data_IF_010049428190
#
_entry.id   IF_010049428190
#
_cell.length_a   1.000
_cell.length_b   1.000
_cell.length_c   1.000
_cell.angle_alpha   90.00
_cell.angle_beta   90.00
_cell.angle_gamma   90.00
#
_symmetry.space_group_name_H-M   'P 1'
#
loop_
_entity.id
_entity.type
_entity.pdbx_description
1 polymer ?
#
# COMPACT_ATOMS: atom_id res chain seq x y z
N UNK A 1 -29.03 -0.98 25.97
CA UNK A 1 -27.98 -1.35 25.33
C UNK A 1 -28.64 -2.42 24.51
N UNK A 2 -29.80 -3.42 24.81
CA UNK A 2 -30.55 -4.07 23.85
C UNK A 2 -31.46 -3.73 22.79
N UNK A 3 -32.10 -2.91 23.40
CA UNK A 3 -32.73 -1.70 22.29
C UNK A 3 -32.18 -0.81 21.19
N UNK A 4 -30.70 -0.58 21.09
CA UNK A 4 -29.48 -0.12 20.05
C UNK A 4 -29.36 -1.20 19.40
N UNK A 5 -29.30 -2.32 19.94
CA UNK A 5 -28.62 -3.17 19.24
C UNK A 5 -29.66 -3.68 18.23
N UNK A 6 -30.93 -4.19 18.53
CA UNK A 6 -31.88 -4.49 17.58
C UNK A 6 -32.22 -3.31 16.52
N UNK A 7 -32.28 -1.89 16.56
CA UNK A 7 -32.37 -1.07 16.02
C UNK A 7 -31.74 -0.74 15.01
N UNK A 8 -30.24 -0.92 15.29
CA UNK A 8 -29.32 -1.08 14.29
C UNK A 8 -29.07 -2.25 13.35
N UNK A 9 -29.81 -3.25 13.84
CA UNK A 9 -29.78 -4.61 13.17
C UNK A 9 -31.23 -4.60 11.93
N UNK A 10 -31.92 -4.17 12.41
CA UNK A 10 -33.52 -3.55 11.36
C UNK A 10 -33.19 -2.38 10.44
N UNK A 11 -32.24 -1.51 10.94
CA UNK A 11 -31.84 -0.60 10.01
C UNK A 11 -30.42 -0.93 8.52
N UNK A 12 -29.72 -2.07 8.97
CA UNK A 12 -29.10 -2.69 8.03
C UNK A 12 -29.96 -3.44 6.92
N UNK A 13 -30.49 -4.21 7.72
CA UNK A 13 -31.91 -5.25 7.03
C UNK A 13 -32.57 -4.45 5.87
N UNK A 14 -32.79 -3.52 6.34
CA UNK A 14 -33.51 -2.39 5.31
C UNK A 14 -32.81 -1.66 4.28
N UNK A 15 -31.60 -1.46 4.80
CA UNK A 15 -30.39 -0.99 3.68
C UNK A 15 -30.08 -2.10 2.55
N UNK A 16 -30.39 -3.51 3.27
CA UNK A 16 -30.07 -4.45 2.25
C UNK A 16 -30.76 -4.50 0.92
N UNK A 17 -32.19 -4.60 1.84
CA UNK A 17 -33.35 -4.80 0.81
C UNK A 17 -33.53 -3.57 -0.62
N UNK A 18 -33.10 -2.23 0.48
CA UNK A 18 -33.40 -1.39 -1.07
C UNK A 18 -32.08 -1.19 -1.19
N UNK A 19 -30.91 -1.78 -1.65
CA UNK A 19 -30.17 -1.77 -2.63
C UNK A 19 -30.27 -3.01 -3.30
N UNK A 20 -30.48 -4.21 -2.97
CA UNK A 20 -31.30 -5.04 -3.43
C UNK A 20 -32.44 -5.15 -4.71
N UNK A 21 -33.55 -3.90 -4.25
CA UNK A 21 -34.50 -3.55 -4.76
C UNK A 21 -33.89 -2.30 -5.86
N UNK A 22 -32.67 -2.07 -6.13
CA UNK A 22 -32.17 -1.25 -7.04
C UNK A 22 -31.76 -1.97 -7.67
N UNK A 23 -30.73 -2.54 -7.42
CA UNK A 23 -30.13 -3.76 -8.36
C UNK A 23 -31.57 -4.33 -9.17
N UNK A 24 -32.17 -4.51 -8.70
CA UNK A 24 -33.44 -5.57 -9.62
C UNK A 24 -33.86 -4.24 -10.81
N UNK A 25 -34.22 -3.40 -10.35
CA UNK A 25 -34.74 -2.24 -11.09
C UNK A 25 -33.64 -1.77 -11.95
N UNK A 26 -32.40 -1.11 -11.56
CA UNK A 26 -31.17 -1.16 -12.68
C UNK A 26 -31.42 -2.92 -13.85
N UNK A 27 -31.29 -3.57 -13.84
CA UNK A 27 -31.26 -4.91 -14.46
C UNK A 27 -32.89 -4.60 -15.17
N UNK A 28 -33.98 -4.22 -15.16
CA UNK A 28 -34.92 -3.89 -15.94
C UNK A 28 -34.66 -3.13 -16.71
N UNK A 29 -34.36 -2.17 -16.16
CA UNK A 29 -33.90 -0.55 -16.87
C UNK A 29 -32.87 -0.77 -18.04
N UNK A 30 -32.02 -1.81 -18.05
CA UNK A 30 -30.88 -2.09 -19.11
C UNK A 30 -31.60 -2.95 -20.09
N UNK A 31 -32.90 -3.81 -19.96
CA UNK A 31 -33.00 -4.61 -21.47
C UNK A 31 -33.77 -3.07 -22.10
N UNK A 32 -34.23 -1.66 -22.21
CA UNK A 32 -34.70 -0.86 -22.81
C UNK A 32 -33.71 -0.22 -22.77
N UNK A 33 -32.65 0.18 -22.74
CA UNK A 33 -31.43 0.76 -22.83
C UNK A 33 -31.21 1.31 -24.18
N UNK A 34 -30.90 2.25 -24.80
CA UNK A 34 -30.75 2.24 -26.29
C UNK A 34 -29.27 2.65 -26.54
N UNK A 35 -28.67 3.86 -25.42
CA UNK A 35 -27.50 4.33 -25.41
C UNK A 35 -26.13 3.53 -24.72
N UNK A 36 -25.54 4.17 -24.95
CA UNK A 36 -24.33 3.17 -24.19
C UNK A 36 -24.48 1.58 -23.80
N UNK A 37 -25.23 0.67 -24.94
CA UNK A 37 -25.80 -0.36 -24.59
C UNK A 37 -25.12 -1.20 -23.77
N UNK A 38 -23.75 -1.60 -24.24
CA UNK A 38 -22.65 -2.31 -23.74
C UNK A 38 -22.20 -2.13 -22.69
N UNK A 39 -21.97 -0.95 -22.07
CA UNK A 39 -21.86 0.02 -20.52
C UNK A 39 -23.03 -0.52 -19.98
N UNK A 40 -24.29 -0.72 -20.06
CA UNK A 40 -25.64 -0.78 -19.27
C UNK A 40 -25.29 -2.38 -18.99
N UNK A 41 -25.42 -3.51 -20.26
CA UNK A 41 -25.38 -4.84 -19.94
C UNK A 41 -23.76 -4.84 -19.40
N UNK A 42 -22.61 -4.21 -19.31
CA UNK A 42 -21.98 -5.29 -18.97
C UNK A 42 -21.99 -4.28 -16.99
N UNK A 43 -22.71 -3.73 -16.82
CA UNK A 43 -23.03 -2.93 -15.24
C UNK A 43 -24.45 -3.51 -15.06
N UNK A 44 -25.09 -4.47 -15.45
CA UNK A 44 -26.31 -5.35 -15.24
C UNK A 44 -25.77 -6.79 -15.14
N UNK A 45 -24.55 -7.04 -15.74
CA UNK A 45 -23.61 -8.54 -15.54
C UNK A 45 -23.22 -8.48 -14.28
N UNK A 46 -22.59 -7.73 -13.79
CA UNK A 46 -22.17 -7.00 -12.67
C UNK A 46 -22.98 -7.13 -11.25
N UNK A 47 -23.90 -6.61 -11.76
CA UNK A 47 -25.01 -6.13 -10.48
C UNK A 47 -26.00 -7.51 -10.08
N UNK A 48 -26.25 -8.91 -11.59
CA UNK A 48 -26.44 -9.14 -10.78
C UNK A 48 -25.82 -10.35 -9.77
N UNK A 49 -24.48 -10.41 -9.48
CA UNK A 49 -23.78 -10.91 -9.18
C UNK A 49 -23.43 -10.75 -7.95
N UNK A 50 -23.65 -9.08 -7.47
CA UNK A 50 -24.27 -8.17 -6.50
C UNK A 50 -25.35 -8.69 -5.80
N UNK A 51 -26.70 -8.87 -6.50
CA UNK A 51 -27.50 -9.16 -6.25
C UNK A 51 -28.09 -10.38 -5.20
N UNK A 52 -27.07 -11.57 -5.48
CA UNK A 52 -26.91 -12.61 -5.13
C UNK A 52 -26.39 -12.60 -3.96
N UNK A 53 -25.11 -11.57 -3.45
CA UNK A 53 -24.23 -11.87 -2.52
C UNK A 53 -25.15 -10.77 -1.16
N UNK A 54 -25.36 -9.47 -2.14
CA UNK A 54 -26.31 -8.84 -0.71
C UNK A 54 -27.09 -9.39 0.36
N UNK A 55 -28.40 -10.17 -0.04
CA UNK A 55 -29.07 -10.89 1.17
C UNK A 55 -27.96 -11.13 2.61
N UNK A 56 -27.02 -12.16 1.92
CA UNK A 56 -26.01 -13.08 2.57
C UNK A 56 -24.97 -12.15 3.62
N UNK A 57 -24.90 -10.69 3.05
CA UNK A 57 -24.19 -9.61 4.06
C UNK A 57 -24.32 -9.75 5.48
N UNK A 58 -24.07 -9.83 6.85
CA UNK A 58 -24.53 -10.11 7.79
C UNK A 58 -24.98 -8.59 8.38
N UNK A 59 -25.78 -8.65 9.14
CA UNK A 59 -26.86 -7.80 9.64
C UNK A 59 -26.07 -6.95 11.14
N UNK A 60 -24.86 -6.42 10.73
CA UNK A 60 -23.91 -5.82 12.09
C UNK A 60 -23.32 -4.16 11.96
N UNK A 61 -23.07 -3.62 12.96
CA UNK A 61 -23.66 -2.08 12.98
C UNK A 61 -22.70 -1.65 12.04
N UNK A 62 -21.27 -2.17 12.01
CA UNK A 62 -20.40 -1.54 10.71
C UNK A 62 -20.56 -1.82 9.29
N UNK A 63 -21.17 -2.69 8.91
CA UNK A 63 -22.19 -2.40 7.26
C UNK A 63 -22.86 -1.92 7.56
N UNK A 64 -23.35 -0.63 8.24
CA UNK A 64 -24.42 0.04 7.52
C UNK A 64 -23.84 0.99 7.48
N UNK A 65 -22.14 1.86 7.25
CA UNK A 65 -22.16 2.85 6.53
C UNK A 65 -21.54 2.61 5.15
N UNK A 66 -21.05 1.10 4.83
CA UNK A 66 -20.67 0.82 3.66
C UNK A 66 -22.20 0.49 2.20
N UNK A 67 -23.07 0.31 3.32
CA UNK A 67 -24.21 0.09 2.58
C UNK A 67 -24.79 1.19 2.28
N UNK A 68 -25.09 2.22 2.93
CA UNK A 68 -25.51 3.50 3.07
C UNK A 68 -25.22 3.93 1.63
N UNK A 69 -23.54 4.08 1.14
CA UNK A 69 -22.44 4.77 0.04
C UNK A 69 -23.33 3.83 -1.19
N UNK A 70 -22.84 2.17 -0.73
CA UNK A 70 -23.44 1.53 -1.76
C UNK A 70 -25.16 1.54 -2.55
N UNK A 71 -25.95 1.97 -1.53
CA UNK A 71 -26.77 2.17 -1.79
C UNK A 71 -26.83 3.69 -2.56
N UNK A 72 -26.35 4.52 -2.51
CA UNK A 72 -26.32 5.94 -3.21
C UNK A 72 -25.60 5.74 -4.54
N UNK A 73 -24.50 5.22 -4.67
CA UNK A 73 -23.62 4.38 -5.73
C UNK A 73 -24.46 3.77 -7.00
N UNK A 74 -25.55 2.55 -6.33
CA UNK A 74 -26.49 2.06 -7.21
C UNK A 74 -27.69 3.01 -7.44
N UNK A 75 -27.81 4.03 -6.39
CA UNK A 75 -29.05 5.35 -7.38
C UNK A 75 -28.82 5.92 -8.39
N UNK A 76 -27.19 6.19 -8.17
CA UNK A 76 -26.81 6.93 -9.35
C UNK A 76 -26.85 6.13 -10.84
N UNK A 77 -25.89 5.10 -10.32
CA UNK A 77 -26.12 4.20 -11.57
C UNK A 77 -27.67 3.68 -12.25
N UNK A 78 -28.78 3.52 -11.75
CA UNK A 78 -29.92 3.39 -12.20
C UNK A 78 -30.71 4.67 -12.84
N UNK A 79 -30.10 5.91 -12.40
CA UNK A 79 -30.13 6.77 -12.53
C UNK A 79 -29.91 7.43 -14.46
N UNK A 80 -28.60 7.02 -14.50
CA UNK A 80 -27.62 6.87 -15.56
C UNK A 80 -27.83 5.65 -16.70
N UNK A 81 -28.41 4.48 -16.06
CA UNK A 81 -29.39 3.92 -17.40
C UNK A 81 -30.78 4.34 -17.53
N UNK A 82 -31.30 4.59 -16.95
CA UNK A 82 -32.66 5.45 -16.93
C UNK A 82 -32.69 6.62 -18.40
N UNK A 83 -31.33 7.24 -18.05
CA UNK A 83 -30.56 8.51 -18.79
C UNK A 83 -30.19 7.85 -20.50
N UNK A 84 -30.26 6.68 -20.47
CA UNK A 84 -29.59 5.90 -21.51
C UNK A 84 -30.91 5.50 -22.43
N UNK A 85 -32.20 5.91 -21.67
CA UNK A 85 -33.44 5.05 -22.56
C UNK A 85 -34.28 6.56 -23.66
N UNK A 86 -33.50 7.64 -23.01
CA UNK A 86 -33.98 8.64 -23.59
C UNK A 86 -33.83 9.25 -24.87
N UNK A 87 -34.99 9.09 -25.86
CA UNK A 87 -34.95 9.64 -27.54
C UNK A 87 -34.61 11.14 -27.89
N UNK A 88 -34.30 12.03 -27.32
CA UNK A 88 -33.73 12.97 -27.78
C UNK A 88 -32.75 13.04 -28.78
N UNK A 89 -32.81 13.64 -29.48
CA UNK A 89 -31.89 13.47 -30.30
C UNK A 89 -30.75 14.84 -29.89
N UNK A 90 -30.95 15.65 -29.40
CA UNK A 90 -29.76 16.83 -28.91
C UNK A 90 -29.34 16.62 -27.83
N UNK A 91 -29.07 15.03 -27.14
CA UNK A 91 -28.33 14.86 -26.29
C UNK A 91 -27.09 13.47 -26.84
N UNK A 92 -27.58 13.20 -28.24
CA UNK A 92 -26.88 12.28 -28.98
C UNK A 92 -25.66 12.60 -29.23
N UNK A 93 -25.01 13.43 -29.58
CA UNK A 93 -23.45 13.92 -29.80
C UNK A 93 -22.43 14.34 -28.64
N UNK A 94 -23.05 15.04 -28.05
CA UNK A 94 -22.24 15.56 -26.51
C UNK A 94 -22.40 14.84 -25.06
N UNK A 95 -23.66 14.37 -25.11
CA UNK A 95 -23.75 12.98 -24.01
C UNK A 95 -23.23 11.78 -23.68
N UNK A 96 -23.28 10.99 -25.28
CA UNK A 96 -22.46 9.78 -25.26
C UNK A 96 -21.46 9.73 -23.97
N UNK A 97 -20.38 10.38 -24.42
CA UNK A 97 -18.75 10.64 -23.57
C UNK A 97 -19.11 11.05 -22.70
N UNK A 98 -20.05 11.66 -22.42
CA UNK A 98 -19.56 12.10 -20.47
C UNK A 98 -20.05 10.77 -19.99
N UNK A 99 -21.54 10.52 -20.70
CA UNK A 99 -22.35 8.88 -19.69
C UNK A 99 -21.47 8.19 -19.52
N UNK A 100 -20.12 7.47 -20.66
CA UNK A 100 -19.46 6.34 -20.64
C UNK A 100 -17.92 6.83 -19.41
N UNK A 101 -18.19 7.95 -19.42
CA UNK A 101 -17.21 8.16 -18.37
C UNK A 101 -17.81 8.69 -16.83
N UNK A 102 -19.09 8.51 -16.43
CA UNK A 102 -19.86 8.83 -15.72
C UNK A 102 -19.94 6.97 -15.27
N UNK A 103 -20.19 6.17 -16.20
CA UNK A 103 -20.26 4.98 -15.98
C UNK A 103 -19.43 4.36 -15.40
N UNK A 104 -18.37 4.96 -15.93
CA UNK A 104 -16.92 4.20 -15.11
C UNK A 104 -16.76 4.76 -13.74
N UNK A 105 -17.00 5.53 -13.51
CA UNK A 105 -16.56 6.35 -12.10
C UNK A 105 -17.59 5.34 -11.11
N UNK A 106 -19.05 5.56 -11.59
CA UNK A 106 -19.73 4.38 -10.72
C UNK A 106 -20.11 3.22 -10.63
N UNK A 107 -19.00 2.83 -11.55
CA UNK A 107 -18.50 1.44 -11.99
C UNK A 107 -17.32 0.90 -11.01
N UNK A 108 -16.70 1.32 -10.73
CA UNK A 108 -15.33 2.02 -9.90
C UNK A 108 -15.66 2.41 -8.52
N UNK A 109 -16.58 3.04 -8.01
CA UNK A 109 -17.33 3.59 -6.94
C UNK A 109 -18.01 1.74 -6.20
N UNK A 110 -18.22 1.47 -7.14
CA UNK A 110 -19.30 0.01 -6.93
C UNK A 110 -18.41 -1.02 -6.41
N UNK A 111 -17.23 -1.13 -7.75
CA UNK A 111 -16.40 -2.54 -7.13
C UNK A 111 -15.65 -1.78 -6.12
N UNK A 112 -15.20 -0.74 -5.71
CA UNK A 112 -14.58 0.01 -4.74
C UNK A 112 -15.74 -0.53 -3.35
N UNK A 113 -16.82 -0.50 -3.05
CA UNK A 113 -17.52 -0.08 -1.90
C UNK A 113 -17.45 -1.90 -1.55
N UNK A 114 -18.02 -2.85 -2.64
CA UNK A 114 -17.80 -4.11 -2.28
C UNK A 114 -17.01 -4.94 -1.62
N UNK A 115 -15.73 -4.24 -2.34
CA UNK A 115 -14.26 -5.09 -2.13
C UNK A 115 -13.84 -4.53 -0.28
N UNK A 116 -14.80 -3.72 0.11
CA UNK A 116 -15.32 -3.33 1.96
C UNK A 116 -16.01 -4.88 2.63
N UNK A 117 -17.08 -5.29 1.99
CA UNK A 117 -17.95 -6.20 2.37
C UNK A 117 -17.12 -7.33 3.48
N UNK A 118 -15.52 -7.79 2.34
CA UNK A 118 -15.54 -8.93 2.79
C UNK A 118 -14.31 -8.74 4.00
N UNK A 119 -13.69 -7.31 4.25
CA UNK A 119 -13.09 -6.96 5.40
C UNK A 119 -13.92 -6.92 6.57
N UNK A 120 -15.66 -5.76 6.69
CA UNK A 120 -15.96 -5.60 7.42
C UNK A 120 -16.40 -6.91 8.03
N UNK A 121 -16.68 -8.02 7.07
CA UNK A 121 -16.90 -9.34 7.95
C UNK A 121 -16.03 -10.11 8.98
N UNK A 122 -14.88 -9.96 7.90
CA UNK A 122 -13.63 -10.05 8.91
C UNK A 122 -13.24 -9.42 10.24
N UNK A 123 -13.60 -8.19 10.92
CA UNK A 123 -13.01 -7.45 11.37
C UNK A 123 -14.20 -7.89 12.15
N UNK A 124 -15.66 -7.82 11.90
CA UNK A 124 -17.12 -8.44 13.02
C UNK A 124 -16.32 -9.61 13.25
N UNK A 125 -16.23 -10.82 12.72
CA UNK A 125 -16.02 -12.15 13.11
C UNK A 125 -15.21 -12.45 14.38
N UNK A 126 -14.12 -11.43 13.76
CA UNK A 126 -12.98 -11.42 14.70
C UNK A 126 -13.30 -10.87 15.92
N UNK A 127 -13.99 -9.51 16.17
CA UNK A 127 -14.15 -9.18 17.02
C UNK A 127 -15.20 -9.83 18.23
N UNK A 128 -16.09 -10.66 17.13
CA UNK A 128 -17.16 -11.34 17.91
C UNK A 128 -16.40 -13.04 18.95
N UNK A 129 -15.39 -13.28 18.14
CA UNK A 129 -14.86 -13.94 18.67
C UNK A 129 -14.18 -13.75 19.86
N UNK A 130 -13.17 -12.24 19.67
CA UNK A 130 -12.39 -12.05 20.62
C UNK A 130 -13.58 -11.85 21.72
N UNK A 131 -14.79 -11.61 21.77
CA UNK A 131 -15.49 -11.24 22.95
C UNK A 131 -15.97 -12.94 23.39
N UNK A 132 -15.90 -13.65 22.79
CA UNK A 132 -16.40 -14.85 23.14
C UNK A 132 -15.45 -16.09 23.69
N UNK A 133 -14.14 -15.56 23.44
CA UNK A 133 -12.90 -16.23 24.19
C UNK A 133 -12.95 -16.21 25.92
N UNK A 134 -13.33 -17.56 26.78
CA UNK A 134 -14.25 -17.34 28.14
C UNK A 134 -13.22 -17.06 28.73
N UNK A 135 -13.52 -16.14 29.81
CA UNK A 135 -13.62 -16.20 31.14
C UNK A 135 -14.48 -17.40 31.64
N UNK A 136 -13.94 -18.97 31.35
CA UNK A 136 -14.59 -20.01 31.96
C UNK A 136 -13.74 -21.05 32.66
N UNK A 137 -14.01 -20.99 34.10
CA UNK A 137 -13.71 -21.67 35.00
C UNK A 137 -14.84 -22.80 35.23
N UNK A 138 -13.47 -23.66 35.19
CA UNK A 138 -13.84 -25.41 35.67
C UNK A 138 -14.65 -26.12 35.07
N UNK A 139 -14.90 -26.97 34.31
CA UNK A 139 -15.21 -28.62 34.46
C UNK A 139 -14.04 -29.82 33.85
N UNK A 140 -13.49 -30.10 34.97
CA UNK A 140 -12.29 -31.20 34.37
C UNK A 140 -13.35 -32.37 33.69
N UNK A 141 -12.52 -32.50 32.48
CA UNK A 141 -12.68 -33.51 32.03
C UNK A 141 -10.86 -34.66 31.70
N UNK A 142 -11.04 -35.75 32.64
CA UNK A 142 -9.75 -35.86 32.67
C UNK A 142 -9.73 -36.76 30.83
N UNK A 143 -8.49 -36.06 29.95
CA UNK A 143 -8.26 -37.34 28.89
C UNK A 143 -6.69 -36.97 29.14
N UNK A 144 -6.07 -38.16 29.77
CA UNK A 144 -4.77 -38.28 29.24
C UNK A 144 -3.83 -38.09 28.15
N UNK A 145 -3.01 -36.81 28.29
CA UNK A 145 -2.07 -36.79 27.37
C UNK A 145 -0.43 -36.65 27.84
N UNK A 146 0.10 -36.90 27.10
CA UNK A 146 2.07 -37.06 27.77
C UNK A 146 2.19 -35.79 27.72
N UNK A 147 3.62 -35.80 28.50
CA UNK A 147 3.88 -34.72 29.14
C UNK A 147 4.76 -33.79 28.27
N UNK A 148 4.73 -32.42 28.51
CA UNK A 148 4.98 -31.19 27.67
C UNK A 148 6.51 -31.01 27.77
N UNK A 149 7.71 -31.51 27.36
CA UNK A 149 9.10 -30.35 27.42
C UNK A 149 8.64 -29.60 25.94
N UNK A 150 8.68 -27.71 26.46
CA UNK A 150 8.84 -26.78 25.72
C UNK A 150 7.24 -26.54 25.10
N UNK A 151 6.41 -25.65 25.66
CA UNK A 151 5.51 -25.32 24.81
C UNK A 151 6.15 -23.56 24.90
N UNK A 152 6.87 -22.97 23.78
CA UNK A 152 7.23 -21.88 23.44
C UNK A 152 5.64 -21.49 23.55
N UNK A 153 5.02 -20.36 24.29
CA UNK A 153 3.72 -19.59 23.97
C UNK A 153 4.06 -18.40 22.95
N UNK A 154 3.42 -19.42 21.45
CA UNK A 154 3.41 -18.62 19.92
C UNK A 154 1.84 -18.05 20.62
N UNK A 155 2.71 -16.64 20.81
CA UNK A 155 1.32 -15.90 20.15
C UNK A 155 0.77 -15.56 18.83
N UNK A 156 -0.41 -16.21 18.59
CA UNK A 156 -0.92 -16.36 17.42
C UNK A 156 -1.39 -14.98 17.11
N UNK A 157 -0.13 -14.16 16.13
CA UNK A 157 -0.52 -12.87 15.79
C UNK A 157 -1.49 -12.92 14.81
N UNK A 158 -2.84 -12.91 14.47
CA UNK A 158 -3.32 -13.12 13.27
C UNK A 158 -2.81 -12.14 12.42
N UNK A 159 -3.13 -12.83 11.21
CA UNK A 159 -2.25 -12.67 9.79
C UNK A 159 -3.17 -11.38 9.57
N UNK A 160 -4.31 -11.16 9.61
CA UNK A 160 -5.37 -10.28 9.41
C UNK A 160 -4.79 -8.91 10.19
N UNK A 161 -5.24 -7.95 9.79
CA UNK A 161 -5.64 -6.76 10.73
C UNK A 161 -6.57 -6.11 11.15
N UNK A 162 -7.01 -5.52 12.60
CA UNK A 162 -8.10 -5.64 12.67
C UNK A 162 -8.74 -4.34 13.53
N UNK A 163 -9.94 -4.00 13.99
CA UNK A 163 -10.06 -2.80 14.56
C UNK A 163 -9.50 -2.16 15.95
N UNK A 164 -9.16 -0.95 15.99
CA UNK A 164 -9.15 -0.48 17.44
C UNK A 164 -9.53 0.51 18.09
N UNK A 165 -10.38 0.80 19.06
CA UNK A 165 -10.29 1.96 19.94
C UNK A 165 -9.86 2.96 19.97
N UNK A 166 -10.57 4.36 19.65
CA UNK A 166 -9.57 5.18 20.35
C UNK A 166 -8.83 5.06 21.65
N UNK A 167 -9.66 4.56 22.64
CA UNK A 167 -8.94 4.54 23.99
C UNK A 167 -7.61 3.55 23.69
N UNK A 168 -7.73 2.26 23.08
CA UNK A 168 -6.63 1.37 22.73
C UNK A 168 -5.74 2.26 22.28
N UNK A 169 -5.90 2.91 21.23
CA UNK A 169 -4.41 3.78 20.36
C UNK A 169 -4.39 4.55 21.67
N UNK A 170 -4.96 5.28 22.17
CA UNK A 170 -4.10 6.37 23.07
C UNK A 170 -3.27 5.68 24.39
N UNK A 171 -3.99 4.41 24.65
CA UNK A 171 -3.06 3.79 25.64
C UNK A 171 -2.00 3.18 25.34
N UNK A 172 -1.96 2.75 23.86
CA UNK A 172 -0.57 1.91 23.22
C UNK A 172 0.32 3.16 22.86
N UNK A 173 -0.01 4.29 22.11
CA UNK A 173 0.41 5.41 22.54
C UNK A 173 1.52 6.23 23.73
N UNK A 174 0.89 6.15 24.58
CA UNK A 174 0.77 7.28 26.21
C UNK A 174 0.14 8.18 25.62
N UNK A 175 -0.78 8.04 25.37
CA UNK A 175 -1.32 9.43 24.65
C UNK A 175 -0.47 10.50 23.59
N UNK A 176 -0.30 9.87 22.41
CA UNK A 176 0.68 9.78 21.52
C UNK A 176 2.12 11.01 22.25
N UNK A 177 2.32 10.41 22.87
CA UNK A 177 3.83 10.78 23.63
C UNK A 177 5.33 10.96 22.74
N UNK A 178 5.46 9.96 22.14
CA UNK A 178 6.39 10.12 20.91
C UNK A 178 6.17 9.77 19.81
N UNK A 179 6.50 10.84 18.89
CA UNK A 179 6.47 11.45 17.63
C UNK A 179 7.32 10.94 16.27
N UNK A 180 7.02 9.34 15.57
CA UNK A 180 8.01 9.15 14.98
C UNK A 180 8.58 10.24 13.57
N UNK A 181 7.28 10.88 13.25
CA UNK A 181 7.73 11.54 11.84
C UNK A 181 6.41 12.45 11.42
N UNK A 182 5.78 13.42 10.65
CA UNK A 182 5.24 13.58 9.69
C UNK A 182 4.98 13.21 8.55
N UNK A 183 4.53 12.65 7.59
CA UNK A 183 4.15 12.58 6.59
C UNK A 183 3.01 13.95 5.76
N UNK A 184 3.01 13.77 4.20
CA UNK A 184 1.99 14.41 3.66
C UNK A 184 0.46 14.01 4.01
N UNK A 185 0.11 12.93 4.92
CA UNK A 185 -1.27 12.38 5.14
C UNK A 185 -1.66 12.48 7.01
N UNK A 186 -0.66 13.32 7.13
CA UNK A 186 -0.82 13.20 8.64
C UNK A 186 0.40 12.61 9.51
N UNK A 187 0.19 12.93 11.20
CA UNK A 187 1.57 12.39 12.14
C UNK A 187 2.25 10.90 12.20
N UNK A 188 2.74 10.30 12.67
CA UNK A 188 3.26 9.17 12.90
C UNK A 188 3.52 9.07 14.75
N UNK A 189 3.27 7.91 15.21
CA UNK A 189 3.57 7.84 16.61
C UNK A 189 4.28 6.64 16.83
N UNK A 190 4.82 6.24 17.63
CA UNK A 190 5.18 5.45 18.41
C UNK A 190 4.26 5.03 19.08
N UNK A 191 3.90 3.46 19.42
CA UNK A 191 2.88 3.19 20.32
C UNK A 191 3.35 1.45 20.34
N UNK A 192 2.69 0.75 21.55
CA UNK A 192 3.02 -0.78 21.52
C UNK A 192 1.74 -1.09 22.49
N UNK A 193 1.49 -2.08 21.83
CA UNK A 193 0.32 -2.75 21.74
C UNK A 193 0.02 -3.45 23.06
N UNK A 194 -0.86 -3.68 23.79
CA UNK A 194 -0.98 -4.77 25.36
C UNK A 194 -0.60 -6.48 24.82
N UNK A 195 0.67 -6.32 26.27
CA UNK A 195 1.35 -7.48 25.68
C UNK A 195 2.25 -7.84 24.23
N UNK A 196 1.92 -7.20 23.35
CA UNK A 196 2.17 -7.18 21.99
C UNK A 196 3.21 -6.62 21.53
N UNK A 197 3.60 -6.21 20.28
CA UNK A 197 4.61 -5.32 19.18
C UNK A 197 4.87 -3.87 19.01
N UNK A 198 5.91 -3.49 19.49
CA UNK A 198 5.87 -1.67 18.89
C UNK A 198 5.08 -1.83 17.57
N UNK A 199 4.51 -0.54 17.66
CA UNK A 199 3.96 -0.32 16.73
C UNK A 199 3.86 1.23 16.11
N UNK A 200 4.07 1.56 14.95
CA UNK A 200 3.73 2.63 14.29
C UNK A 200 1.96 3.61 13.88
N UNK A 201 1.65 4.26 14.67
CA UNK A 201 0.19 4.83 14.50
C UNK A 201 0.35 6.03 13.66
N UNK A 202 -0.34 5.72 12.34
CA UNK A 202 -0.29 6.76 11.39
C UNK A 202 -2.11 7.86 12.12
N UNK A 203 -1.65 8.68 12.32
CA UNK A 203 -3.01 9.64 12.98
C UNK A 203 -3.18 11.02 11.20
N UNK A 204 -4.09 10.73 11.04
CA UNK A 204 -4.86 11.36 9.75
C UNK A 204 -5.17 12.84 9.74
N UNK A 205 -4.61 13.83 9.09
CA UNK A 205 -5.31 14.92 8.93
C UNK A 205 -6.79 15.21 8.73
N UNK A 206 -7.84 15.57 9.79
CA UNK A 206 -8.96 16.07 9.57
C UNK A 206 -9.81 16.62 8.80
N UNK A 207 -8.77 17.34 8.03
CA UNK A 207 -9.33 19.13 7.24
C UNK A 207 -8.64 18.59 5.51
N UNK A 208 -8.85 17.26 5.27
CA UNK A 208 -7.99 17.11 3.77
C UNK A 208 -9.07 17.25 2.71
N UNK A 209 -8.76 17.90 1.64
CA UNK A 209 -10.02 17.96 0.48
C UNK A 209 -10.31 16.58 0.02
N UNK A 210 -9.39 15.76 0.28
CA UNK A 210 -9.39 13.83 -0.54
C UNK A 210 -9.50 13.50 0.67
N UNK A 211 -10.54 12.33 1.10
CA UNK A 211 -10.70 11.17 2.23
C UNK A 211 -9.72 10.25 1.31
N UNK A 212 -8.35 9.85 1.86
CA UNK A 212 -7.53 9.16 1.34
C UNK A 212 -7.29 7.55 2.51
N UNK A 213 -8.69 7.96 3.38
CA UNK A 213 -8.30 6.95 4.47
C UNK A 213 -8.81 5.05 4.15
N UNK A 214 -10.34 5.35 3.32
CA UNK A 214 -10.62 4.09 2.59
C UNK A 214 -10.18 3.52 1.70
N UNK A 215 -9.50 4.49 0.40
CA UNK A 215 -8.33 3.85 -0.25
C UNK A 215 -7.16 3.40 -0.27
N UNK A 216 -6.58 4.07 1.35
CA UNK A 216 -5.08 3.66 1.68
C UNK A 216 -5.55 2.11 2.45
N UNK A 217 -6.79 2.28 2.78
CA UNK A 217 -7.31 1.14 4.06
C UNK A 217 -7.16 -0.42 3.06
N UNK A 218 -8.24 -0.10 1.84
CA UNK A 218 -8.61 -0.81 1.12
C UNK A 218 -7.11 -1.60 0.36
N UNK A 219 -6.29 -1.22 -0.18
CA UNK A 219 -4.97 -1.14 -0.88
C UNK A 219 -4.35 -1.81 0.41
N UNK A 220 -3.95 -1.39 1.19
CA UNK A 220 -2.78 -2.09 2.65
C UNK A 220 -3.16 -3.20 3.10
N UNK A 221 -4.47 -3.30 3.48
CA UNK A 221 -5.38 -4.58 3.52
C UNK A 221 -5.27 -5.85 2.78
N UNK A 222 -5.39 -5.59 1.92
CA UNK A 222 -4.99 -7.06 0.37
C UNK A 222 -3.47 -7.30 0.41
N UNK A 223 -2.63 -6.53 0.56
CA UNK A 223 -1.05 -6.00 0.66
C UNK A 223 -0.16 -7.02 1.27
N UNK A 224 -0.05 -8.49 1.13
CA UNK A 224 0.69 -9.22 1.91
C UNK A 224 2.01 -9.57 0.88
N UNK A 225 3.50 -8.66 1.67
CA UNK A 225 4.45 -9.00 0.94
C UNK A 225 6.15 -8.67 1.78
N UNK A 226 6.83 -9.48 1.99
CA UNK A 226 7.87 -9.33 2.86
C UNK A 226 8.74 -7.57 2.67
N UNK A 227 8.60 -7.21 1.78
CA UNK A 227 9.12 -6.17 1.75
C UNK A 227 7.77 -4.96 1.30
N UNK A 228 6.78 -5.46 2.17
CA UNK A 228 5.85 -3.95 2.25
C UNK A 228 5.28 -3.86 3.97
N UNK A 229 5.43 -2.56 4.26
CA UNK A 229 5.28 -2.55 5.63
C UNK A 229 3.86 -2.85 6.05
N UNK A 230 3.94 -3.94 7.11
CA UNK A 230 2.28 -4.51 7.16
C UNK A 230 1.46 -4.10 7.93
N UNK A 231 0.24 -3.61 7.35
CA UNK A 231 -0.89 -2.62 8.67
C UNK A 231 -1.25 -3.91 9.61
N UNK A 232 -1.27 -3.71 10.94
CA UNK A 232 -1.65 -4.43 12.12
C UNK A 232 -3.16 -4.27 12.36
N UNK A 233 -3.73 -2.67 11.86
CA UNK A 233 -5.00 -2.64 11.91
C UNK A 233 -5.33 -0.70 11.95
N UNK A 234 -6.58 -0.81 12.48
CA UNK A 234 -6.92 0.82 12.30
C UNK A 234 -7.89 1.02 13.13
N UNK A 235 -8.33 2.40 13.55
CA UNK A 235 -9.33 3.31 14.27
C UNK A 235 -10.17 4.05 13.36
N UNK A 236 -11.09 3.96 13.59
CA UNK A 236 -12.38 5.26 12.70
C UNK A 236 -13.23 5.13 13.46
N UNK A 237 -13.23 6.79 14.52
CA UNK A 237 -14.20 7.01 15.75
C UNK A 237 -14.52 8.42 15.63
N UNK A 238 -15.61 8.72 15.16
CA UNK A 238 -15.76 9.60 14.90
C UNK A 238 -15.36 10.78 13.96
N UNK A 239 -14.46 11.69 14.06
CA UNK A 239 -13.43 11.93 13.38
C UNK A 239 -12.10 11.76 13.27
N UNK A 240 -11.84 11.16 13.96
CA UNK A 240 -10.33 10.48 13.66
C UNK A 240 -10.33 9.05 13.48
N UNK A 241 -8.93 8.95 12.61
CA UNK A 241 -8.74 8.00 11.61
C UNK A 241 -7.53 7.97 11.58
N UNK A 242 -7.34 6.47 11.45
CA UNK A 242 -5.55 6.13 12.11
C UNK A 242 -5.44 4.42 11.60
N UNK A 243 -3.95 4.51 10.79
CA UNK A 243 -3.78 3.11 10.87
C UNK A 243 -2.77 3.26 11.82
N UNK A 244 -2.63 1.39 12.14
CA UNK A 244 -2.14 1.11 12.83
C UNK A 244 -1.15 0.02 12.32
N UNK A 245 0.07 0.42 11.97
CA UNK A 245 1.21 -0.45 11.27
C UNK A 245 2.14 -1.36 11.91
N UNK A 246 3.41 -2.03 11.70
CA UNK A 246 4.47 -2.50 12.07
C UNK A 246 5.11 -1.51 12.56
N UNK A 247 6.05 -1.17 13.56
CA UNK A 247 7.41 -0.16 14.10
C UNK A 247 8.55 -0.60 12.87
N UNK A 248 8.75 0.05 12.41
CA UNK A 248 10.20 0.22 11.26
C UNK A 248 11.44 0.93 12.37
N UNK A 249 12.14 -0.11 13.03
CA UNK A 249 13.06 1.09 14.00
C UNK A 249 14.54 1.59 13.34
N UNK A 250 14.56 1.07 12.36
CA UNK A 250 15.47 1.68 11.43
C UNK A 250 15.16 3.14 10.93
N UNK A 251 14.07 3.38 11.10
CA UNK A 251 13.33 4.64 9.88
C UNK A 251 13.38 4.77 8.66
N UNK A 252 13.41 5.66 7.97
CA UNK A 252 13.64 5.22 6.40
C UNK A 252 14.77 5.58 5.88
N UNK A 253 14.93 4.60 4.93
CA UNK A 253 16.01 5.21 3.96
C UNK A 253 16.59 6.53 3.74
N UNK A 254 15.63 7.69 3.48
CA UNK A 254 16.17 8.92 3.70
C UNK A 254 16.76 9.52 4.81
N UNK A 255 16.08 8.98 5.74
CA UNK A 255 17.20 9.51 7.12
C UNK A 255 18.65 8.55 7.04
N UNK A 256 18.75 7.58 6.43
CA UNK A 256 20.18 6.54 6.34
C UNK A 256 21.38 7.46 5.16
N UNK A 257 20.71 7.91 4.03
CA UNK A 257 21.21 8.32 3.03
C UNK A 257 21.58 9.97 3.48
N UNK A 258 20.52 10.36 4.21
CA UNK A 258 20.68 12.51 4.10
C UNK A 258 21.64 13.32 5.74
N UNK A 259 21.60 11.93 7.01
CA UNK A 259 22.33 12.22 7.84
C UNK A 259 23.66 13.00 8.62
N UNK A 260 23.87 13.45 7.09
CA UNK A 260 25.11 14.39 7.38
C UNK A 260 25.06 16.29 7.53
N UNK A 261 24.07 16.42 7.91
CA UNK A 261 23.57 17.84 7.49
C UNK A 261 23.56 18.82 8.70
N UNK A 262 23.30 18.18 10.28
CA UNK A 262 22.83 18.43 11.21
C UNK A 262 22.91 18.36 12.67
N UNK A 263 24.25 18.92 13.02
CA UNK A 263 24.87 18.19 14.75
C UNK A 263 23.81 17.62 15.86
N UNK A 264 23.73 16.66 16.12
CA UNK A 264 23.54 16.03 17.31
C UNK A 264 23.87 14.81 17.20
N UNK A 265 24.97 14.61 18.16
CA UNK A 265 25.81 13.80 18.22
C UNK A 265 25.62 12.17 18.84
N UNK A 266 24.73 11.18 17.85
CA UNK A 266 24.72 10.38 18.33
C UNK A 266 25.34 9.50 16.26
N UNK A 267 25.63 8.77 16.53
CA UNK A 267 26.67 8.11 15.26
C UNK A 267 26.32 6.99 14.36
N UNK A 268 24.96 7.33 13.81
CA UNK A 268 24.57 6.50 12.76
C UNK A 268 25.53 6.70 11.96
N UNK A 269 26.01 5.91 11.81
CA UNK A 269 26.63 5.51 10.40
C UNK A 269 25.92 5.28 9.42
N UNK A 270 26.70 6.26 7.94
CA UNK A 270 26.15 6.19 7.28
C UNK A 270 26.18 4.46 6.66
N UNK A 271 24.64 4.24 5.68
CA UNK A 271 24.51 2.51 5.30
C UNK A 271 25.75 2.51 4.44
N UNK A 272 26.29 1.33 4.84
CA UNK A 272 27.42 0.58 3.52
C UNK A 272 26.97 0.23 2.65
N UNK A 273 27.65 0.36 1.31
CA UNK A 273 26.88 0.12 0.09
C UNK A 273 26.17 -1.04 -0.23
N UNK A 274 26.73 -2.39 0.57
CA UNK A 274 26.10 -3.65 0.07
C UNK A 274 24.62 -3.05 0.74
N UNK A 275 24.19 -3.12 2.39
CA UNK A 275 22.91 -2.10 2.91
C UNK A 275 22.29 -1.52 1.97
N UNK A 276 22.70 -0.28 1.14
CA UNK A 276 22.37 0.28 -0.19
C UNK A 276 21.65 -0.23 -1.17
N UNK A 277 22.40 -1.27 -1.95
CA UNK A 277 22.08 -1.58 -2.71
C UNK A 277 21.06 -3.24 -2.41
N UNK A 278 21.07 -3.57 -1.06
CA UNK A 278 19.73 -4.41 -0.31
C UNK A 278 18.69 -3.81 -0.19
N UNK A 279 18.68 -3.11 0.00
CA UNK A 279 17.67 -1.69 0.47
C UNK A 279 16.90 -1.86 -0.78
N UNK A 280 17.64 -1.42 -1.71
CA UNK A 280 17.27 -1.02 -3.38
C UNK A 280 16.11 -2.34 -3.81
N UNK A 281 17.22 -3.24 -3.63
CA UNK A 281 16.46 -4.65 -4.38
C UNK A 281 14.97 -5.12 -3.62
N UNK A 282 15.08 -4.90 -2.03
CA UNK A 282 14.04 -5.42 -1.42
C UNK A 282 12.62 -4.33 -1.75
N UNK A 283 12.97 -3.08 -2.02
CA UNK A 283 12.29 -2.17 -2.21
C UNK A 283 11.63 -2.19 -3.99
N UNK A 284 12.58 -2.93 -4.56
CA UNK A 284 12.05 -2.95 -5.88
C UNK A 284 10.94 -4.65 -6.37
N UNK A 285 11.43 -5.55 -5.25
CA UNK A 285 10.66 -6.39 -5.11
C UNK A 285 9.32 -6.06 -4.47
N UNK A 286 9.21 -4.95 -3.90
CA UNK A 286 7.94 -4.58 -3.47
C UNK A 286 6.91 -4.04 -4.07
N UNK A 287 7.74 -3.36 -5.09
CA UNK A 287 6.98 -2.44 -6.11
C UNK A 287 6.49 -3.51 -7.82
N UNK A 288 7.87 -4.38 -7.44
CA UNK A 288 7.28 -5.62 -8.87
C UNK A 288 6.37 -6.51 -8.44
N UNK A 289 5.99 -6.56 -7.07
CA UNK A 289 4.66 -7.54 -6.32
C UNK A 289 3.52 -6.20 -6.77
N UNK A 290 3.70 -5.09 -6.40
CA UNK A 290 2.71 -4.44 -6.81
C UNK A 290 2.03 -4.44 -8.13
N UNK A 291 3.16 -4.77 -9.04
CA UNK A 291 2.42 -4.52 -10.23
C UNK A 291 2.23 -5.76 -11.24
N UNK A 292 2.88 -6.71 -10.70
CA UNK A 292 2.68 -8.09 -11.45
C UNK A 292 2.06 -9.28 -10.38
N UNK A 293 1.86 -8.98 -9.25
CA UNK A 293 1.43 -10.25 -8.38
C UNK A 293 0.22 -9.67 -7.28
N UNK A 294 0.20 -8.53 -7.34
CA UNK A 294 -1.35 -7.85 -6.81
C UNK A 294 -2.32 -8.14 -7.91
N UNK A 295 -3.36 -7.99 -7.18
CA UNK A 295 -4.56 -8.09 -8.28
C UNK A 295 -6.15 -7.40 -7.21
N UNK A 296 -6.65 -6.33 -8.44
CA UNK A 296 -5.94 -5.53 -9.06
C UNK A 296 -4.66 -5.19 -9.18
N UNK A 297 -4.01 -5.08 -10.30
CA UNK A 297 -2.54 -4.05 -10.50
C UNK A 297 -2.66 -2.92 -9.54
N UNK A 298 -1.78 -2.42 -8.84
CA UNK A 298 -1.04 -1.46 -7.71
C UNK A 298 -0.17 -0.46 -8.30
N UNK A 299 -0.48 1.00 -8.39
CA UNK A 299 0.23 1.89 -8.67
C UNK A 299 0.75 3.12 -7.49
N UNK A 300 1.63 3.13 -7.09
CA UNK A 300 1.61 3.19 -5.51
C UNK A 300 1.96 5.10 -5.75
N UNK A 301 2.20 5.90 -6.77
CA UNK A 301 2.06 7.32 -6.70
C UNK A 301 3.31 7.80 -5.87
N UNK A 302 3.83 7.35 -4.96
CA UNK A 302 4.82 8.03 -3.69
C UNK A 302 6.05 6.96 -3.81
N UNK A 303 6.51 6.45 -4.73
CA UNK A 303 7.85 5.82 -4.44
C UNK A 303 9.22 6.98 -4.50
N UNK A 304 9.70 7.01 -3.04
CA UNK A 304 10.58 7.59 -2.72
C UNK A 304 11.29 6.97 -1.66
N UNK A 305 12.70 7.84 -1.28
CA UNK A 305 13.69 6.91 0.30
C UNK A 305 12.62 7.40 1.47
N UNK A 306 11.39 7.97 1.20
CA UNK A 306 10.98 8.28 2.83
C UNK A 306 10.28 7.29 3.08
N UNK A 307 9.45 6.81 1.68
CA UNK A 307 8.65 5.93 1.93
C UNK A 307 9.05 4.54 2.10
N UNK A 308 10.35 4.11 1.86
CA UNK A 308 10.96 3.20 1.89
C UNK A 308 12.03 3.08 3.64
N UNK A 309 11.07 1.88 4.26
CA UNK A 309 11.65 1.90 5.52
C UNK A 309 12.07 0.83 5.95
N UNK A 310 13.14 1.10 7.40
CA UNK A 310 14.13 -0.36 7.57
C UNK A 310 13.73 -0.74 8.91
N UNK A 311 13.53 -2.06 8.97
CA UNK A 311 13.26 -2.75 10.15
C UNK A 311 14.44 -2.95 11.42
N UNK A 312 14.41 -3.31 12.13
CA UNK A 312 15.43 -4.04 13.02
C UNK A 312 16.56 -4.77 12.45
N UNK A 313 15.69 -5.59 11.49
CA UNK A 313 17.24 -6.45 10.49
C UNK A 313 17.89 -5.64 9.33
N UNK A 314 17.44 -4.44 9.35
CA UNK A 314 17.67 -3.94 7.79
C UNK A 314 16.94 -4.17 6.74
N UNK A 315 15.80 -4.68 6.77
CA UNK A 315 14.97 -5.11 5.85
C UNK A 315 13.95 -4.07 5.39
N UNK A 316 14.23 -4.06 3.90
CA UNK A 316 13.71 -2.68 3.60
C UNK A 316 12.20 -3.19 2.93
N UNK A 317 11.20 -1.96 3.79
CA UNK A 317 9.71 -2.06 3.58
C UNK A 317 9.34 -1.27 2.70
N UNK A 318 8.50 -0.98 1.81
CA UNK A 318 7.23 0.28 0.98
C UNK A 318 6.27 0.44 2.15
N UNK A 319 6.36 2.10 2.42
CA UNK A 319 5.02 2.22 2.64
C UNK A 319 4.57 3.51 1.79
N UNK A 320 3.57 3.92 2.81
CA UNK A 320 2.96 5.49 1.96
C UNK A 320 2.42 5.33 0.84
N UNK A 321 1.57 4.30 0.99
CA UNK A 321 0.10 4.03 -0.29
C UNK A 321 -1.34 5.00 -0.24
N UNK A 322 -1.27 6.12 0.93
CA UNK A 322 -2.18 6.63 1.01
C UNK A 322 -2.65 7.60 -0.47
N UNK A 323 -1.30 7.54 -1.42
CA UNK A 323 -1.75 8.20 -2.81
C UNK A 323 -1.94 6.61 -4.18
N UNK A 324 -1.56 5.63 -3.45
CA UNK A 324 -1.67 4.58 -4.53
C UNK A 324 -3.21 4.42 -4.82
N UNK A 325 -3.47 3.64 -6.22
CA UNK A 325 -4.58 3.48 -6.98
C UNK A 325 -4.23 2.36 -7.68
N UNK A 326 -5.68 1.81 -8.01
CA UNK A 326 -5.77 0.26 -9.01
C UNK A 326 -5.42 1.33 -10.07
N UNK A 327 -4.93 -0.18 -11.41
CA UNK A 327 -4.85 0.37 -12.70
C UNK A 327 -5.89 -0.19 -13.23
N UNK A 328 -6.42 0.67 -13.77
CA UNK A 328 -8.19 0.53 -14.85
C UNK A 328 -7.57 -0.67 -15.78
N UNK A 329 -9.15 -1.34 -16.09
CA UNK A 329 -8.83 -2.70 -17.29
C UNK A 329 -8.65 -1.82 -18.64
N UNK A 330 -7.80 -1.92 -18.91
CA UNK A 330 -7.65 -1.44 -20.51
C UNK A 330 -6.67 -0.59 -20.63
N UNK A 331 -6.15 -0.09 -19.66
CA UNK A 331 -5.13 1.43 -19.94
C UNK A 331 -3.54 0.87 -19.29
N UNK A 332 -3.26 -0.84 -20.20
CA UNK A 332 -1.80 -1.39 -20.11
C UNK A 332 -0.90 -0.40 -20.56
N UNK A 333 -1.25 0.16 -22.07
CA UNK A 333 -0.23 1.29 -23.05
C UNK A 333 -0.59 2.54 -22.91
N UNK A 334 -1.69 3.33 -22.55
CA UNK A 334 -2.05 4.54 -22.43
C UNK A 334 -2.12 5.33 -20.75
N UNK A 335 -1.70 4.81 -19.73
CA UNK A 335 -1.81 5.23 -18.37
C UNK A 335 -2.90 5.64 -18.20
N UNK A 336 -3.81 5.11 -16.40
CA UNK A 336 -4.87 5.95 -16.43
C UNK A 336 -4.78 7.84 -16.22
N UNK A 337 -5.42 8.49 -16.52
CA UNK A 337 -5.95 9.58 -16.43
C UNK A 337 -6.44 9.91 -15.02
N UNK A 338 -5.58 10.55 -14.22
CA UNK A 338 -6.17 11.06 -12.59
C UNK A 338 -6.24 12.58 -12.73
N UNK A 339 -6.99 12.93 -11.65
CA UNK A 339 -7.46 13.99 -11.33
C UNK A 339 -6.30 14.98 -10.78
N UNK A 340 -5.46 14.82 -9.94
CA UNK A 340 -4.29 15.37 -9.84
C UNK A 340 -3.31 14.42 -9.23
N UNK A 341 -1.99 15.30 -9.63
CA UNK A 341 -0.66 14.74 -9.82
C UNK A 341 -0.15 14.63 -8.25
N UNK A 342 -0.28 13.56 -7.83
CA UNK A 342 0.09 13.24 -6.42
C UNK A 342 2.16 12.78 -6.43
N UNK A 343 2.64 12.98 -5.77
CA UNK A 343 3.89 12.24 -5.37
C UNK A 343 5.04 13.42 -4.27
N UNK A 344 6.21 12.86 -3.91
CA UNK A 344 6.87 13.44 -3.30
C UNK A 344 7.82 14.04 -4.65
N UNK A 345 8.02 15.62 -4.33
CA UNK A 345 8.43 16.69 -5.15
C UNK A 345 10.32 15.89 -5.26
N UNK A 346 10.67 15.74 -6.47
CA UNK A 346 11.67 15.39 -7.46
C UNK A 346 12.09 13.98 -7.61
N UNK A 347 10.57 13.54 -7.53
CA UNK A 347 10.40 12.02 -7.64
C UNK A 347 9.62 11.90 -8.53
N UNK A 348 8.39 12.87 -8.89
CA UNK A 348 7.33 12.59 -9.46
C UNK A 348 7.95 12.44 -10.79
N UNK A 349 7.12 11.36 -12.06
CA UNK A 349 7.37 11.27 -13.37
C UNK A 349 7.19 12.58 -14.01
N UNK A 350 8.06 13.31 -14.51
CA UNK A 350 7.45 13.99 -15.90
C UNK A 350 6.96 13.76 -16.63
N UNK A 351 6.44 13.02 -17.33
CA UNK A 351 5.35 12.46 -18.36
C UNK A 351 4.04 12.70 -17.42
N UNK A 352 3.90 11.88 -15.99
CA UNK A 352 2.61 11.87 -15.28
C UNK A 352 2.60 13.27 -14.88
N UNK A 353 3.32 14.36 -14.48
CA UNK A 353 2.87 15.16 -14.47
C UNK A 353 2.62 16.14 -15.20
N UNK A 354 2.85 16.31 -16.39
CA UNK A 354 2.26 17.25 -17.83
C UNK A 354 1.29 16.11 -18.17
N UNK A 355 1.22 15.37 -18.28
CA UNK A 355 -0.20 14.47 -18.96
C UNK A 355 -1.45 14.15 -18.04
N UNK A 356 -0.85 13.87 -16.62
CA UNK A 356 -1.87 13.62 -15.49
C UNK A 356 -2.53 11.99 -16.04
N UNK A 357 -1.85 11.50 -16.71
CA UNK A 357 -1.28 9.86 -16.61
C UNK A 357 -0.82 9.11 -16.36
N UNK A 358 -0.90 8.07 -15.12
CA UNK A 358 -0.31 7.40 -14.24
C UNK A 358 -0.29 6.36 -14.82
N UNK A 359 0.55 5.43 -14.36
CA UNK A 359 0.87 3.81 -15.10
C UNK A 359 2.03 3.17 -14.17
N UNK A 360 1.94 1.90 -13.89
CA UNK A 360 3.18 1.42 -13.39
C UNK A 360 5.01 1.94 -13.74
N UNK A 361 4.52 2.10 -14.92
CA UNK A 361 6.23 3.59 -15.54
C UNK A 361 6.37 4.45 -14.83
N UNK A 362 5.65 5.26 -13.86
CA UNK A 362 5.73 6.15 -13.37
C UNK A 362 6.51 5.82 -11.87
N UNK A 363 5.88 4.66 -11.23
CA UNK A 363 6.65 4.04 -10.56
C UNK A 363 8.28 3.76 -10.43
N UNK A 364 8.29 3.83 -11.70
CA UNK A 364 9.68 2.67 -12.15
C UNK A 364 10.46 3.91 -12.47
N UNK A 365 10.33 5.32 -12.78
CA UNK A 365 10.80 6.62 -12.98
C UNK A 365 11.30 7.10 -11.49
N UNK A 366 10.34 6.70 -10.64
CA UNK A 366 10.56 7.60 -8.92
C UNK A 366 11.75 6.53 -8.43
N UNK A 367 11.16 5.19 -8.77
CA UNK A 367 12.45 4.01 -8.17
C UNK A 367 13.71 4.74 -8.79
N UNK A 368 13.63 5.52 -10.48
CA UNK A 368 15.31 5.49 -10.91
C UNK A 368 15.64 6.83 -10.17
N UNK A 369 14.74 7.63 -9.57
CA UNK A 369 15.48 8.74 -8.63
C UNK A 369 16.40 8.38 -7.21
N UNK A 370 15.40 7.35 -6.40
CA UNK A 370 15.75 6.45 -5.12
C UNK A 370 17.04 5.91 -5.65
N UNK A 371 17.11 5.23 -6.98
CA UNK A 371 18.79 4.54 -6.96
C UNK A 371 19.67 5.42 -6.59
N UNK A 372 19.37 6.65 -8.06
CA UNK A 372 20.83 7.91 -7.87
C UNK A 372 20.86 8.59 -6.11
N UNK A 373 19.32 8.91 -5.58
CA UNK A 373 19.75 9.47 -3.99
C UNK A 373 20.33 8.57 -3.69
N UNK A 374 20.56 6.97 -3.71
CA UNK A 374 21.62 6.37 -2.42
C UNK A 374 22.52 6.39 -3.33
N UNK A 375 22.92 6.20 -4.15
CA UNK A 375 24.11 6.17 -4.72
C UNK A 375 25.31 7.36 -4.87
N UNK A 376 24.42 8.58 -4.25
CA UNK A 376 24.90 10.36 -4.73
C UNK A 376 25.04 10.40 -2.99
N UNK A 377 23.99 9.96 -2.18
CA UNK A 377 23.53 10.25 -0.78
C UNK A 377 23.33 11.89 -0.95
N UNK A 378 22.45 12.59 -2.28
CA UNK A 378 22.16 13.69 -2.21
C UNK A 378 20.43 14.09 -2.45
N UNK A 379 20.22 15.26 -1.99
CA UNK A 379 19.08 15.16 -2.11
C UNK A 379 18.06 15.22 -3.46
N UNK A 380 17.12 14.41 -4.29
CA UNK A 380 16.83 14.68 -5.46
C UNK A 380 16.61 16.12 -6.24
N UNK A 381 16.06 16.93 -5.22
CA UNK A 381 16.33 18.09 -5.65
C UNK A 381 17.70 18.95 -5.92
N UNK A 382 18.58 18.23 -5.49
CA UNK A 382 20.07 18.97 -5.79
C UNK A 382 20.66 17.96 -6.88
N UNK A 383 19.94 16.97 -7.26
CA UNK A 383 20.46 15.70 -8.23
C UNK A 383 19.94 16.70 -9.47
N UNK A 384 21.66 16.35 -10.24
CA UNK A 384 21.63 16.87 -11.90
C UNK A 384 21.42 16.05 -13.04
N UNK A 385 19.41 15.46 -12.55
CA UNK A 385 19.06 14.07 -13.32
C UNK A 385 19.46 14.31 -14.49
N UNK A 386 19.32 15.75 -15.08
CA UNK A 386 19.44 15.62 -16.83
C UNK A 386 20.96 15.32 -17.28
N UNK A 387 22.12 15.62 -16.58
CA UNK A 387 23.60 15.46 -16.69
C UNK A 387 23.60 13.83 -16.08
N UNK A 388 23.23 13.56 -15.68
CA UNK A 388 23.56 11.86 -15.32
C UNK A 388 22.65 11.25 -16.10
N UNK A 389 22.00 11.37 -16.50
CA UNK A 389 20.85 10.54 -17.70
C UNK A 389 21.91 10.95 -18.95
N UNK A 390 22.34 12.10 -19.61
CA UNK A 390 23.03 12.37 -20.86
C UNK A 390 24.21 11.80 -20.93
N UNK A 391 24.81 11.37 -19.73
CA UNK A 391 26.35 10.42 -19.62
C UNK A 391 27.06 11.73 -19.49
N UNK A 392 26.92 13.37 -19.23
CA UNK A 392 27.90 14.39 -18.85
C UNK A 392 28.00 14.27 -17.85
N UNK A 393 28.00 13.78 -16.54
CA UNK A 393 28.76 13.52 -15.27
C UNK A 393 28.73 11.93 -15.17
N UNK A 394 29.82 11.31 -14.74
CA UNK A 394 30.78 9.65 -14.48
C UNK A 394 29.76 9.85 -13.51
N UNK A 395 29.90 8.51 -12.91
CA UNK A 395 29.21 7.63 -11.44
C UNK A 395 29.92 8.13 -10.58
N UNK A 396 31.67 7.95 -10.70
CA UNK A 396 32.84 8.66 -9.83
C UNK A 396 32.88 9.82 -9.49
N UNK A 397 32.11 10.84 -10.40
CA UNK A 397 32.63 12.12 -9.69
C UNK A 397 31.33 12.43 -8.88
N UNK A 398 30.28 11.43 -8.48
CA UNK A 398 29.01 12.05 -8.00
C UNK A 398 28.36 11.63 -7.27
N UNK A 399 29.36 10.13 -7.15
CA UNK A 399 29.36 8.66 -5.60
C UNK A 399 29.39 9.30 -4.22
N UNK A 400 28.62 8.67 -3.60
CA UNK A 400 28.82 9.38 -2.23
C UNK A 400 29.78 8.83 -1.66
N UNK A 401 30.72 9.04 -0.51
CA UNK A 401 32.35 9.07 -0.14
C UNK A 401 31.91 8.81 1.45
N UNK A 402 30.79 8.57 1.46
CA UNK A 402 30.48 8.49 3.32
C UNK A 402 30.62 7.29 3.76
N UNK A 403 30.20 6.00 2.83
CA UNK A 403 29.92 4.47 2.78
C UNK A 403 31.73 4.03 2.65
N UNK A 404 32.53 4.78 1.72
CA UNK A 404 33.83 4.53 1.39
C UNK A 404 34.57 5.41 0.11
N UNK A 405 35.38 5.52 0.90
CA UNK A 405 36.38 7.01 0.13
C UNK A 405 36.71 6.31 -1.04
N UNK A 406 37.47 5.20 -1.30
CA UNK A 406 37.50 4.76 -2.48
C UNK A 406 36.67 3.01 -2.16
N UNK A 407 35.58 3.17 -3.20
CA UNK A 407 35.25 1.33 -3.15
C UNK A 407 36.13 0.36 -3.91
N UNK A 408 36.14 -0.37 -3.66
CA UNK A 408 36.53 -1.98 -4.64
C UNK A 408 36.03 -1.79 -5.58
N UNK A 409 36.43 -2.46 -6.49
CA UNK A 409 36.58 -3.18 -8.10
C UNK A 409 35.66 -3.39 -8.00
N UNK A 410 34.58 -4.47 -7.49
CA UNK A 410 33.87 -5.00 -7.24
C UNK A 410 32.24 -4.69 -6.79
N UNK A 411 32.33 -3.49 -5.44
CA UNK A 411 31.85 -2.26 -5.74
C UNK A 411 31.65 -1.58 -6.35
N UNK A 412 32.29 -0.87 -6.89
CA UNK A 412 31.89 -0.13 -8.17
C UNK A 412 31.66 -0.89 -9.36
N UNK A 413 31.97 -1.72 -9.99
CA UNK A 413 31.17 -2.87 -10.77
C UNK A 413 29.22 -2.79 -10.37
N UNK A 414 29.29 -3.47 -8.55
CA UNK A 414 28.07 -3.05 -8.95
C UNK A 414 27.52 -1.69 -8.61
N UNK A 415 27.85 -0.95 -8.30
CA UNK A 415 27.52 0.91 -8.19
C UNK A 415 27.13 1.01 -9.86
N UNK A 416 27.76 0.61 -10.72
CA UNK A 416 27.65 0.76 -12.29
C UNK A 416 26.85 0.28 -12.16
N UNK A 417 26.06 -0.81 -12.42
CA UNK A 417 24.91 -1.64 -12.61
C UNK A 417 23.91 -0.97 -12.32
N UNK A 418 24.00 -0.57 -11.21
CA UNK A 418 22.62 0.34 -10.45
C UNK A 418 22.82 1.40 -11.03
N UNK A 419 23.93 2.71 -11.56
CA UNK A 419 23.88 3.69 -12.25
C UNK A 419 22.91 3.10 -13.28
N UNK A 420 23.47 2.24 -14.26
CA UNK A 420 23.17 2.20 -15.69
C UNK A 420 21.43 1.55 -15.64
N UNK A 421 21.12 0.65 -14.80
CA UNK A 421 19.60 0.51 -14.13
C UNK A 421 18.72 1.77 -13.96
N UNK A 422 19.20 2.90 -13.11
CA UNK A 422 18.58 3.90 -12.98
C UNK A 422 17.93 4.78 -14.21
N UNK A 423 19.80 4.69 -14.61
CA UNK A 423 19.22 5.69 -16.00
C UNK A 423 18.15 5.30 -16.43
N UNK A 424 18.17 3.93 -16.70
CA UNK A 424 17.20 3.53 -17.91
C UNK A 424 15.85 3.25 -17.23
N UNK A 425 15.85 3.29 -16.00
CA UNK A 425 14.46 4.22 -15.32
C UNK A 425 13.70 5.34 -15.53
N UNK A 426 15.02 6.15 -15.30
CA UNK A 426 15.02 7.86 -15.53
C UNK A 426 14.30 8.35 -17.09
N UNK A 427 14.13 7.04 -18.43
CA UNK A 427 13.83 7.74 -19.63
C UNK A 427 12.65 8.23 -19.78
N UNK A 428 12.63 9.40 -20.21
CA UNK A 428 11.31 10.33 -20.36
C UNK A 428 10.33 9.52 -20.43
N UNK A 429 10.34 9.34 -21.72
CA UNK A 429 9.38 8.38 -22.43
C UNK A 429 8.86 6.91 -21.35
N UNK A 430 8.00 6.91 -21.15
CA UNK A 430 7.78 5.89 -20.16
C UNK A 430 7.73 4.55 -20.93
N UNK A 431 7.63 4.24 -22.22
CA UNK A 431 7.38 3.38 -23.28
C UNK A 431 9.34 2.99 -23.28
N UNK A 432 10.20 3.83 -22.59
CA UNK A 432 11.64 3.62 -22.39
C UNK A 432 12.53 2.62 -21.35
N UNK A 433 10.80 2.95 -20.47
CA UNK A 433 11.53 2.61 -19.69
C UNK A 433 11.37 0.54 -19.24
N UNK A 434 12.36 0.23 -18.37
CA UNK A 434 11.91 -1.42 -17.99
C UNK A 434 10.76 -1.42 -17.15
N UNK A 435 10.22 -2.66 -17.72
CA UNK A 435 9.54 -3.15 -16.42
C UNK A 435 10.62 -3.45 -14.80
N UNK A 436 9.66 -3.72 -13.47
CA UNK A 436 10.13 -3.77 -12.40
C UNK A 436 11.62 -5.25 -12.29
N UNK A 437 10.47 -6.46 -13.12
CA UNK A 437 11.31 -7.37 -12.98
C UNK A 437 12.74 -7.39 -13.77
N UNK A 438 12.62 -6.31 -14.86
CA UNK A 438 14.29 -6.24 -15.11
C UNK A 438 14.95 -5.66 -14.33
N UNK A 439 14.12 -4.74 -13.27
CA UNK A 439 14.92 -3.97 -12.22
C UNK A 439 15.21 -4.55 -11.12
N UNK A 440 14.62 -5.47 -10.87
CA UNK A 440 14.98 -6.79 -9.74
C UNK A 440 16.32 -7.40 -9.92
N UNK A 441 15.98 -7.93 -11.58
CA UNK A 441 17.46 -9.21 -11.86
C UNK A 441 18.38 -8.25 -11.98
N UNK A 442 18.64 -7.15 -12.31
CA UNK A 442 19.92 -6.36 -12.15
C UNK A 442 20.72 -5.96 -11.17
N UNK A 443 19.51 -5.11 -9.95
CA UNK A 443 19.83 -4.98 -8.38
C UNK A 443 20.01 -6.59 -8.01
N UNK A 444 19.43 -7.61 -8.06
CA UNK A 444 19.90 -8.92 -7.61
C UNK A 444 21.53 -9.11 -8.15
N UNK A 445 21.54 -9.17 -9.47
CA UNK A 445 22.87 -9.29 -10.09
C UNK A 445 23.86 -8.47 -9.35
N UNK A 446 23.61 -6.99 -9.13
CA UNK A 446 24.50 -6.10 -8.31
C UNK A 446 24.98 -6.58 -7.30
N UNK A 447 23.72 -7.03 -6.52
CA UNK A 447 24.47 -7.34 -4.73
C UNK A 447 24.54 -8.89 -4.75
N UNK A 448 24.60 -9.69 -5.99
CA UNK A 448 25.87 -10.86 -5.94
C UNK A 448 27.18 -10.45 -6.31
N UNK A 449 27.17 -9.40 -7.62
CA UNK A 449 28.70 -8.85 -6.98
C UNK A 449 29.34 -8.24 -5.91
N UNK A 450 28.71 -7.60 -5.28
CA UNK A 450 29.28 -6.62 -4.10
C UNK A 450 29.42 -8.10 -2.60
N UNK A 451 28.69 -8.64 -2.84
CA UNK A 451 28.60 -9.67 -1.67
C UNK A 451 29.98 -10.58 -2.01
N UNK A 452 30.48 -11.51 -3.04
CA UNK A 452 31.43 -12.25 -3.36
C UNK A 452 32.69 -11.30 -3.24
N UNK A 453 32.78 -10.54 -2.82
CA UNK A 453 34.53 -9.66 -3.09
C UNK A 453 34.40 -9.13 -1.27
N UNK A 454 33.24 -9.42 -0.31
CA UNK A 454 33.21 -8.73 0.73
C UNK A 454 34.25 -10.12 1.69
N UNK A 455 35.20 -9.49 2.49
CA UNK A 455 36.04 -10.59 3.08
C UNK A 455 35.35 -11.31 4.19
N UNK A 456 35.04 -12.61 4.22
CA UNK A 456 34.51 -13.40 5.26
C UNK A 456 34.70 -12.80 6.40
N UNK A 457 33.76 -12.19 6.94
CA UNK A 457 33.96 -11.44 8.43
C UNK A 457 34.15 -12.65 9.67
N UNK A 458 35.48 -12.53 10.20
CA UNK A 458 35.80 -13.49 11.45
C UNK A 458 34.99 -14.17 12.27
N UNK A 459 34.17 -13.95 11.96
CA UNK A 459 32.42 -14.02 13.04
C UNK A 459 31.85 -15.21 12.36
N UNK A 460 32.05 -15.34 10.77
CA UNK A 460 30.84 -16.43 10.33
C UNK A 460 32.24 -17.40 10.05
N UNK A 461 33.56 -17.46 10.30
CA UNK A 461 34.83 -18.54 10.29
C UNK A 461 34.40 -19.10 11.89
N UNK A 462 33.92 -18.44 12.71
CA UNK A 462 34.47 -18.77 13.68
C UNK A 462 32.58 -20.03 14.11
N UNK A 463 31.68 -19.33 13.40
CA UNK A 463 30.16 -20.67 13.14
C UNK A 463 30.85 -21.75 12.11
N UNK A 464 31.32 -21.43 11.17
CA UNK A 464 32.12 -22.83 10.56
C UNK A 464 32.72 -23.54 11.46
N UNK A 465 34.02 -23.48 12.09
CA UNK A 465 34.42 -23.79 12.98
C UNK A 465 34.15 -24.46 13.88
N UNK A 466 33.10 -24.04 14.54
CA UNK A 466 32.17 -24.77 15.52
C UNK A 466 31.03 -25.55 15.02
N UNK A 467 30.59 -26.02 13.77
CA UNK A 467 29.88 -27.04 13.09
C UNK A 467 30.77 -28.00 12.24
N UNK A 468 32.00 -27.96 12.17
CA UNK A 468 33.09 -29.05 11.89
C UNK A 468 34.01 -29.44 13.02
N UNK A 469 33.85 -28.83 14.12
CA UNK A 469 34.28 -29.77 14.99
C UNK A 469 33.28 -30.27 16.39
N UNK A 470 31.74 -30.61 15.51
CA UNK A 470 30.98 -31.43 16.24
C UNK A 470 30.71 -32.00 15.87
N UNK A 471 31.49 -32.95 14.63
CA UNK A 471 30.96 -34.12 13.68
C UNK A 471 32.37 -35.16 14.43
#
# INVERSE_FOLDING_TARGET
>A
MALAVVANVAAVAQLIEQATGIVSRIIRAVATARQNKQECEHLALRLSIIGDVLPHLPRLPVVERPLKELRAALGKAHELVLACQDRSAANQFFGARRHADSFREVNDRIYFLLSLFPMVNYAAITSHLARISPQHTGVQTTIAVPSPASLQTLTVVSDYPCTFTWAEIVTATHNFAEKLGRGCSGAVYKGRLHDGPEVAVKVLDKHRPHDTFVPELVITFRLRHDHIVRLVGWCEEEEDRMFVYEHMSNGTLRDRLQRASGGSSSSAATAPWMTRVAALLGASRAIQYLHCGAEPVVIHRNVSSSNILLDMNWTPRLSGFGAAVYQAAGDEHGGQLVEEVVGTPGYVDPEYSRTKRVSTASDVYSFGVVMLEALTGEDPAALQLDSIRNGKLALKDVLDRRPSLDPTLPQMEALEMVADTAKRCLCLSRMGRPDMSKVVANLEEALVVIRSHEPMSMARLSLIRRRTSEN
#
